data_IF_728433314988
#
_entry.id   IF_728433314988
#
_cell.length_a   1.000
_cell.length_b   1.000
_cell.length_c   1.000
_cell.angle_alpha   90.00
_cell.angle_beta   90.00
_cell.angle_gamma   90.00
#
_symmetry.space_group_name_H-M   'P 1'
#
loop_
_entity.id
_entity.type
_entity.pdbx_description
1 polymer ?
#
# COMPACT_ATOMS: atom_id res chain seq x y z
N UNK A 1 -48.99 -31.64 1.50
CA UNK A 1 -48.06 -30.22 1.59
C UNK A 1 -46.59 -30.74 1.64
N UNK A 2 -45.85 -30.59 0.64
CA UNK A 2 -44.30 -30.88 0.51
C UNK A 2 -43.56 -29.35 1.15
N UNK A 3 -42.72 -29.27 2.17
CA UNK A 3 -42.48 -28.01 2.86
C UNK A 3 -41.43 -27.87 1.74
N UNK A 4 -41.09 -26.68 0.73
CA UNK A 4 -40.44 -26.08 -0.13
C UNK A 4 -38.96 -25.50 0.83
N UNK A 5 -38.05 -26.36 0.42
CA UNK A 5 -36.34 -26.77 1.01
C UNK A 5 -35.85 -25.21 0.92
N UNK A 6 -34.60 -24.53 1.80
CA UNK A 6 -34.78 -23.54 1.72
C UNK A 6 -33.35 -23.73 0.49
N UNK A 7 -33.50 -22.82 -0.46
CA UNK A 7 -32.36 -22.39 -1.46
C UNK A 7 -31.39 -21.94 -0.48
N UNK A 8 -30.20 -22.61 -1.00
CA UNK A 8 -29.02 -21.97 -0.38
C UNK A 8 -28.53 -20.87 -1.20
N UNK A 9 -28.50 -19.40 -0.79
CA UNK A 9 -28.17 -17.79 -0.94
C UNK A 9 -27.26 -18.22 -1.72
N UNK A 10 -26.90 -17.61 -2.91
CA UNK A 10 -25.93 -17.76 -3.81
C UNK A 10 -24.89 -17.26 -3.54
N UNK A 11 -23.30 -17.37 -4.09
CA UNK A 11 -22.52 -16.67 -3.52
C UNK A 11 -21.88 -15.68 -3.37
N UNK A 12 -22.78 -14.95 -4.70
CA UNK A 12 -22.96 -13.69 -4.81
C UNK A 12 -23.78 -12.79 -3.60
N UNK A 13 -25.00 -13.86 -2.92
CA UNK A 13 -25.93 -13.07 -1.97
C UNK A 13 -25.09 -13.00 -0.27
N UNK A 14 -23.85 -13.78 -0.60
CA UNK A 14 -23.31 -14.08 0.29
C UNK A 14 -21.85 -12.70 0.92
N UNK A 15 -22.46 -12.14 1.80
CA UNK A 15 -21.20 -11.05 2.23
C UNK A 15 -20.39 -11.88 2.33
N UNK A 16 -19.06 -10.61 1.77
CA UNK A 16 -17.97 -11.29 2.19
C UNK A 16 -17.88 -11.35 3.12
N UNK A 17 -17.04 -12.58 3.40
CA UNK A 17 -16.69 -13.52 5.18
C UNK A 17 -15.83 -12.20 5.94
N UNK A 18 -16.30 -11.38 6.95
CA UNK A 18 -15.14 -10.73 7.95
C UNK A 18 -14.17 -12.00 8.26
N UNK A 19 -14.03 -12.96 8.11
CA UNK A 19 -13.09 -13.88 8.72
C UNK A 19 -11.63 -13.07 8.09
N UNK A 20 -10.45 -12.98 8.54
CA UNK A 20 -8.99 -12.72 8.55
C UNK A 20 -8.73 -14.08 8.31
N UNK A 21 -8.65 -14.93 7.35
CA UNK A 21 -7.66 -16.46 7.49
C UNK A 21 -6.46 -16.05 8.04
N UNK A 22 -5.81 -16.31 9.33
CA UNK A 22 -4.57 -15.87 9.63
C UNK A 22 -3.56 -17.00 9.05
N UNK A 23 -2.88 -16.38 8.18
CA UNK A 23 -1.82 -17.12 7.62
C UNK A 23 -0.31 -17.00 8.07
N UNK A 24 0.72 -17.88 8.61
CA UNK A 24 1.85 -17.90 9.14
C UNK A 24 2.64 -16.76 8.40
N UNK A 25 3.26 -15.59 9.57
CA UNK A 25 4.03 -14.24 8.67
C UNK A 25 4.88 -15.30 7.75
N UNK A 26 5.62 -16.04 8.22
CA UNK A 26 7.03 -16.89 7.76
C UNK A 26 6.45 -17.21 6.25
N UNK A 27 5.20 -17.55 5.83
CA UNK A 27 4.75 -17.90 4.74
C UNK A 27 4.93 -16.76 3.58
N UNK A 28 4.58 -15.52 3.85
CA UNK A 28 4.78 -14.73 3.19
C UNK A 28 6.35 -14.41 3.07
N UNK A 29 7.01 -14.16 3.91
CA UNK A 29 8.10 -14.01 3.78
C UNK A 29 9.18 -14.84 2.85
N UNK A 30 8.87 -16.22 2.93
CA UNK A 30 9.43 -16.85 1.83
C UNK A 30 9.22 -16.77 0.32
N UNK A 31 7.89 -16.73 0.47
CA UNK A 31 7.39 -16.07 -0.78
C UNK A 31 8.11 -14.92 -1.52
N UNK A 32 7.74 -13.61 -0.65
CA UNK A 32 8.56 -12.77 -1.37
C UNK A 32 9.94 -12.37 -1.33
N UNK A 33 10.54 -13.38 -0.40
CA UNK A 33 11.92 -13.50 -0.51
C UNK A 33 12.47 -14.02 -2.22
N UNK A 34 11.69 -15.31 -2.47
CA UNK A 34 11.55 -15.71 -4.14
C UNK A 34 11.29 -14.95 -5.32
N UNK A 35 10.32 -13.96 -4.76
CA UNK A 35 10.06 -12.70 -5.72
C UNK A 35 10.96 -11.82 -5.84
N UNK A 36 11.94 -11.09 -4.74
CA UNK A 36 12.91 -10.43 -4.68
C UNK A 36 13.98 -11.14 -5.78
N UNK A 37 14.58 -12.56 -4.86
CA UNK A 37 15.49 -13.45 -6.39
C UNK A 37 14.79 -14.14 -7.51
N UNK A 38 13.36 -13.99 -7.74
CA UNK A 38 13.42 -14.06 -9.60
C UNK A 38 13.58 -12.77 -9.61
N UNK A 39 13.29 -11.53 -9.44
CA UNK A 39 13.34 -10.03 -10.19
C UNK A 39 14.60 -10.36 -10.50
N UNK A 40 15.67 -10.35 -9.32
CA UNK A 40 16.86 -9.69 -9.32
C UNK A 40 17.67 -10.63 -10.25
N UNK A 41 17.20 -11.82 -10.57
CA UNK A 41 17.88 -12.53 -11.97
C UNK A 41 17.61 -12.15 -12.83
N UNK A 42 16.49 -11.03 -13.39
CA UNK A 42 16.43 -10.86 -14.87
C UNK A 42 16.53 -9.36 -14.48
N UNK A 43 17.06 -8.45 -14.28
CA UNK A 43 17.30 -6.98 -13.92
C UNK A 43 18.80 -6.88 -13.60
N UNK A 44 19.76 -5.74 -14.59
CA UNK A 44 21.17 -5.98 -14.72
C UNK A 44 21.24 -4.47 -13.26
N UNK A 45 20.52 -3.88 -12.76
CA UNK A 45 20.40 -2.33 -11.93
C UNK A 45 19.64 -2.32 -10.78
N UNK A 46 20.01 -1.95 -9.41
CA UNK A 46 18.79 -1.71 -8.16
C UNK A 46 17.77 -1.32 -8.88
N UNK A 47 17.83 0.10 -9.26
CA UNK A 47 16.54 0.82 -9.87
C UNK A 47 15.64 0.15 -10.75
N UNK A 48 15.90 -0.70 -11.41
CA UNK A 48 15.24 -1.54 -12.20
C UNK A 48 14.68 -2.81 -11.36
N UNK A 49 15.53 -3.31 -10.25
CA UNK A 49 14.86 -3.87 -9.23
C UNK A 49 13.78 -3.31 -8.82
N UNK A 50 14.04 -2.70 -8.11
CA UNK A 50 12.79 -1.48 -7.67
C UNK A 50 12.28 -1.43 -8.01
N UNK A 51 12.17 -0.83 -9.55
CA UNK A 51 11.01 -0.83 -10.37
C UNK A 51 9.87 -2.04 -10.55
N UNK A 52 10.44 -2.95 -11.00
CA UNK A 52 10.13 -4.36 -11.01
C UNK A 52 9.21 -4.83 -9.66
N UNK A 53 9.70 -4.33 -8.61
CA UNK A 53 9.38 -4.79 -7.24
C UNK A 53 7.91 -3.66 -6.93
N UNK A 54 8.19 -2.54 -7.61
CA UNK A 54 6.97 -1.56 -7.67
C UNK A 54 5.64 -2.09 -8.46
N UNK A 55 6.13 -2.40 -9.76
CA UNK A 55 5.28 -2.79 -11.18
C UNK A 55 4.54 -4.33 -9.85
N UNK A 56 5.01 -4.94 -9.51
CA UNK A 56 4.40 -5.94 -8.46
C UNK A 56 3.41 -5.69 -7.56
N UNK A 57 3.87 -4.61 -7.04
CA UNK A 57 2.66 -4.00 -5.82
C UNK A 57 1.86 -3.09 -6.45
N UNK A 58 2.26 -2.54 -7.52
CA UNK A 58 0.75 -1.76 -8.03
C UNK A 58 -0.35 -2.84 -7.98
N UNK A 59 0.57 -3.76 -8.72
CA UNK A 59 -0.89 -5.05 -9.24
C UNK A 59 -1.77 -5.28 -7.68
N UNK A 60 -0.89 -5.36 -6.89
CA UNK A 60 -1.71 -6.25 -5.21
C UNK A 60 -2.51 -4.76 -5.34
N UNK A 61 -1.91 -3.42 -4.81
CA UNK A 61 -2.41 -2.34 -4.16
C UNK A 61 -4.17 -2.13 -5.06
N UNK A 62 -3.84 -2.23 -6.61
CA UNK A 62 -5.31 -2.28 -6.90
C UNK A 62 -6.49 -2.84 -6.36
N UNK A 63 -6.42 -3.87 -6.71
CA UNK A 63 -7.20 -5.17 -5.74
C UNK A 63 -7.64 -4.64 -4.12
N UNK A 64 -6.46 -4.22 -3.56
CA UNK A 64 -6.68 -4.09 -2.45
C UNK A 64 -7.58 -2.92 -1.69
N UNK A 65 -7.72 -2.23 -2.92
CA UNK A 65 -8.33 -0.86 -2.36
C UNK A 65 -9.72 -0.81 -2.38
N UNK A 66 -10.47 -1.53 -3.34
CA UNK A 66 -12.25 -1.94 -3.03
C UNK A 66 -12.06 -2.42 -2.04
N UNK A 67 -11.39 -3.80 -1.57
CA UNK A 67 -11.71 -4.74 -0.38
C UNK A 67 -11.85 -4.23 0.86
N UNK A 68 -10.66 -3.24 1.44
CA UNK A 68 -10.20 -2.25 2.45
C UNK A 68 -11.35 -1.42 2.24
N UNK A 69 -12.05 -0.58 0.98
CA UNK A 69 -13.29 0.34 1.68
C UNK A 69 -14.49 -0.39 1.73
N UNK A 70 -14.52 -1.49 1.00
CA UNK A 70 -16.20 -2.38 1.51
C UNK A 70 -16.20 -2.74 2.84
N UNK A 71 -14.54 -3.33 3.60
CA UNK A 71 -14.63 -4.21 4.71
C UNK A 71 -14.75 -3.04 6.01
N UNK A 72 -14.17 -2.32 5.82
CA UNK A 72 -13.04 -1.45 7.16
C UNK A 72 -14.34 0.21 6.73
N UNK A 73 -14.72 0.89 5.64
CA UNK A 73 -14.93 2.23 5.60
C UNK A 73 -16.83 2.11 5.42
N UNK A 74 -17.16 1.03 5.37
CA UNK A 74 -18.75 0.75 5.15
C UNK A 74 -18.68 1.89 3.55
N UNK A 75 -17.73 1.36 2.94
CA UNK A 75 -17.94 1.92 1.05
C UNK A 75 -17.88 3.73 1.02
N UNK A 76 -17.29 4.74 2.87
CA UNK A 76 -17.18 5.57 2.83
C UNK A 76 -15.46 6.08 1.93
N UNK A 77 -15.47 6.76 0.59
CA UNK A 77 -14.14 6.98 0.23
C UNK A 77 -13.75 8.41 0.68
N UNK A 78 -12.85 8.54 0.73
CA UNK A 78 -11.88 9.56 1.38
C UNK A 78 -11.98 10.56 0.08
N UNK A 79 -12.36 12.34 0.79
CA UNK A 79 -12.05 13.33 -0.79
C UNK A 79 -11.16 13.66 -0.61
N UNK A 80 -10.98 15.00 1.38
CA UNK A 80 -9.83 14.92 1.01
C UNK A 80 -8.56 14.34 1.42
N UNK A 81 -7.31 15.74 1.09
CA UNK A 81 -5.92 14.63 0.93
C UNK A 81 -5.49 14.30 2.14
N UNK A 82 -6.10 15.35 3.11
CA UNK A 82 -5.15 14.81 4.59
C UNK A 82 -5.85 13.78 5.01
N UNK A 83 -7.06 13.35 5.22
CA UNK A 83 -7.73 12.57 5.58
C UNK A 83 -7.07 11.12 4.72
N UNK A 84 -7.17 10.87 3.17
CA UNK A 84 -6.41 10.20 2.81
C UNK A 84 -5.19 9.31 3.33
N UNK A 85 -4.29 10.79 3.70
CA UNK A 85 -2.77 10.70 4.24
C UNK A 85 -2.94 9.69 5.80
N UNK A 86 -4.03 10.43 6.28
CA UNK A 86 -4.14 9.59 7.81
C UNK A 86 -4.57 8.42 7.71
N UNK A 87 -5.54 8.21 6.96
CA UNK A 87 -5.77 6.59 6.40
C UNK A 87 -5.14 5.83 5.86
N UNK A 88 -4.13 5.99 5.48
CA UNK A 88 -2.81 5.16 4.99
C UNK A 88 -1.82 5.37 5.89
N UNK A 89 -1.47 6.25 6.34
CA UNK A 89 -1.02 6.15 8.14
C UNK A 89 -1.92 4.98 9.49
N UNK A 90 -2.85 5.02 9.60
CA UNK A 90 -3.76 4.60 10.67
C UNK A 90 -4.25 2.94 9.91
N UNK A 91 -5.51 3.09 9.57
CA UNK A 91 -6.30 1.54 9.08
C UNK A 91 -5.38 1.18 7.88
N UNK A 92 -5.03 1.46 6.62
CA UNK A 92 -4.27 1.22 5.83
C UNK A 92 -2.98 -0.11 6.16
N UNK A 93 -2.14 1.03 6.87
CA UNK A 93 -0.79 0.28 7.57
C UNK A 93 -1.10 -0.75 8.46
N UNK A 94 -2.30 -0.62 9.74
CA UNK A 94 -2.67 -1.40 10.17
C UNK A 94 -3.30 -2.87 9.32
N UNK A 95 -4.06 -2.38 8.83
CA UNK A 95 -4.52 -3.81 7.92
C UNK A 95 -3.19 -4.16 7.40
N UNK A 96 -2.58 -4.04 6.52
CA UNK A 96 -1.29 -5.02 5.97
C UNK A 96 -0.25 -4.89 6.84
N UNK A 97 -0.05 -4.43 8.18
CA UNK A 97 1.53 -4.51 8.78
C UNK A 97 1.18 -4.84 10.18
N UNK A 98 -0.24 -4.18 10.47
CA UNK A 98 -0.85 -4.76 12.10
C UNK A 98 -0.22 -3.82 12.89
N UNK A 99 0.65 -2.55 12.25
CA UNK A 99 0.77 -1.27 13.58
C UNK A 99 0.55 -0.17 11.91
N UNK A 100 0.55 0.95 12.82
CA UNK A 100 0.46 2.26 11.89
C UNK A 100 1.75 2.87 11.49
N UNK A 101 2.38 3.60 10.99
CA UNK A 101 3.23 3.49 10.46
C UNK A 101 3.58 4.79 11.57
N UNK A 102 5.36 4.70 11.38
CA UNK A 102 5.88 5.84 12.33
C UNK A 102 5.37 7.08 12.70
N UNK A 103 5.73 7.75 11.06
CA UNK A 103 5.36 9.44 10.92
C UNK A 103 4.82 9.77 9.61
N UNK A 104 4.38 10.38 9.32
CA UNK A 104 3.55 11.45 8.24
C UNK A 104 4.19 12.58 8.29
N UNK A 105 4.78 13.33 7.54
CA UNK A 105 5.31 14.70 7.44
C UNK A 105 5.14 15.07 5.91
N UNK A 106 5.19 16.25 5.94
CA UNK A 106 4.93 17.23 4.62
C UNK A 106 6.20 17.79 4.28
N UNK A 107 6.29 17.81 2.74
CA UNK A 107 8.15 18.82 2.95
C UNK A 107 7.75 19.91 3.14
N UNK A 108 9.13 20.26 3.63
CA UNK A 108 8.59 22.00 3.98
C UNK A 108 8.23 23.13 2.76
N UNK A 109 8.54 22.78 1.98
CA UNK A 109 9.01 23.53 0.42
C UNK A 109 8.38 22.83 -0.82
N UNK A 110 7.60 22.14 -0.51
CA UNK A 110 6.20 21.43 -1.47
C UNK A 110 5.12 21.03 -1.15
N UNK A 111 4.46 21.71 -1.21
CA UNK A 111 2.63 21.24 -0.56
C UNK A 111 2.59 20.00 -1.26
N UNK A 112 2.72 19.63 -2.74
CA UNK A 112 2.57 18.76 -3.59
C UNK A 112 3.03 17.20 -2.31
N UNK A 113 4.30 17.38 -1.48
CA UNK A 113 5.41 15.79 -1.59
C UNK A 113 4.80 15.85 0.24
N UNK A 114 4.92 14.55 0.27
CA UNK A 114 4.52 14.05 1.78
C UNK A 114 5.36 12.51 2.01
N UNK A 115 5.60 12.56 3.52
CA UNK A 115 6.13 11.50 3.25
C UNK A 115 5.90 10.51 4.40
N UNK A 116 6.22 9.08 4.53
CA UNK A 116 5.36 7.90 5.37
C UNK A 116 6.66 7.67 6.08
N UNK A 117 7.24 7.58 6.95
CA UNK A 117 8.18 7.13 7.59
C UNK A 117 8.33 6.13 8.90
N UNK A 118 8.83 4.99 7.97
CA UNK A 118 9.32 3.33 9.37
C UNK A 118 10.74 3.35 9.49
N UNK A 119 10.68 3.43 10.62
CA UNK A 119 12.05 2.93 11.33
C UNK A 119 12.78 1.68 11.09
N UNK A 120 11.32 0.72 10.98
CA UNK A 120 11.82 -1.10 10.54
C UNK A 120 10.02 -1.48 9.73
N UNK A 121 10.55 -1.16 8.75
CA UNK A 121 9.69 -1.32 7.68
C UNK A 121 9.63 -2.95 7.49
N UNK A 122 8.42 -3.78 7.76
CA UNK A 122 8.65 -5.15 8.10
C UNK A 122 8.72 -6.25 6.58
N UNK A 123 8.57 -5.60 5.41
CA UNK A 123 9.36 -5.94 4.08
C UNK A 123 10.91 -5.47 4.17
N UNK A 124 11.76 -5.30 4.65
CA UNK A 124 12.83 -5.29 4.56
C UNK A 124 13.09 -6.23 6.02
N UNK A 125 12.22 -6.81 6.64
CA UNK A 125 12.66 -7.52 8.32
C UNK A 125 12.65 -9.39 7.68
N UNK A 126 12.48 -10.00 6.27
CA UNK A 126 11.91 -11.12 5.69
C UNK A 126 13.32 -11.19 4.69
N UNK A 127 13.81 -10.23 3.88
CA UNK A 127 14.92 -10.57 3.59
C UNK A 127 16.12 -9.95 3.76
N UNK A 128 17.17 -11.17 3.35
CA UNK A 128 18.48 -10.86 3.77
C UNK A 128 19.27 -10.28 2.24
N UNK A 129 19.19 -8.77 3.11
CA UNK A 129 19.85 -8.11 1.79
C UNK A 129 21.22 -8.56 1.79
N UNK A 130 22.07 -8.64 0.60
CA UNK A 130 23.44 -9.30 0.23
C UNK A 130 24.41 -7.96 0.57
N UNK A 131 25.60 -8.24 1.13
CA UNK A 131 26.51 -7.38 2.23
C UNK A 131 27.13 -6.07 0.86
N UNK A 132 27.28 -6.62 -0.69
CA UNK A 132 27.48 -5.71 -1.19
C UNK A 132 26.45 -4.86 -2.64
N UNK A 133 25.47 -4.82 -1.44
CA UNK A 133 24.05 -4.45 -2.30
C UNK A 133 23.26 -3.26 -1.43
N UNK A 134 24.34 -2.93 -0.77
CA UNK A 134 23.77 -2.19 0.79
C UNK A 134 22.45 -0.81 0.33
N UNK A 135 22.17 -0.89 -0.65
CA UNK A 135 21.05 -0.16 -1.64
C UNK A 135 19.68 -0.38 -1.35
N UNK A 136 19.71 -1.56 -1.80
CA UNK A 136 18.48 -2.27 -1.81
C UNK A 136 17.23 -2.10 -1.30
N UNK A 137 16.34 -1.32 -1.56
CA UNK A 137 14.88 -1.11 -0.87
C UNK A 137 14.10 -1.97 -1.71
N UNK A 138 13.62 -3.02 -0.93
CA UNK A 138 12.49 -4.05 -1.03
C UNK A 138 11.19 -3.50 -0.75
N UNK A 139 10.88 -2.46 0.23
CA UNK A 139 10.15 -1.01 0.64
C UNK A 139 9.08 -0.71 -1.24
N UNK A 140 10.35 -0.58 -2.01
CA UNK A 140 9.83 -0.37 -3.20
C UNK A 140 8.25 -1.56 -3.74
N UNK A 141 8.09 -2.51 -3.13
CA UNK A 141 7.44 -3.27 -3.34
C UNK A 141 5.70 -2.74 -2.63
N UNK A 142 6.04 -1.91 -1.44
CA UNK A 142 5.34 -1.56 -0.34
C UNK A 142 4.82 -0.09 -1.36
N UNK A 143 5.73 0.93 -1.78
CA UNK A 143 5.50 1.95 -2.52
C UNK A 143 4.75 1.55 -3.92
N UNK A 144 4.70 0.60 -4.52
CA UNK A 144 3.62 0.49 -5.77
C UNK A 144 2.46 -0.05 -5.12
N UNK A 145 2.03 -0.56 -3.85
CA UNK A 145 0.94 -1.03 -3.35
C UNK A 145 0.45 0.75 -3.17
N UNK A 146 0.86 1.62 -2.43
CA UNK A 146 0.46 2.88 -1.88
C UNK A 146 0.00 3.94 -3.44
N UNK A 147 1.26 3.93 -4.02
CA UNK A 147 0.54 4.46 -5.77
C UNK A 147 -0.28 4.29 -5.99
N UNK A 148 -0.44 2.35 -6.08
CA UNK A 148 -2.08 2.19 -6.81
C UNK A 148 -3.14 2.61 -5.70
N UNK A 149 -2.75 2.23 -4.42
CA UNK A 149 -4.16 3.11 -3.50
C UNK A 149 -4.71 4.11 -3.94
N UNK A 150 -4.05 4.97 -3.62
CA UNK A 150 -4.08 6.55 -4.11
C UNK A 150 -4.46 6.75 -5.43
N UNK A 151 -3.62 6.21 -6.48
CA UNK A 151 -4.11 6.40 -7.98
C UNK A 151 -5.51 6.40 -8.21
N UNK A 152 -5.99 4.72 -7.17
CA UNK A 152 -7.38 4.20 -7.76
C UNK A 152 -8.13 4.71 -6.68
N UNK A 153 -7.87 5.77 -5.18
CA UNK A 153 -8.68 6.58 -4.68
C UNK A 153 -9.00 7.79 -5.52
N UNK A 154 -8.55 8.12 -6.06
CA UNK A 154 -8.26 9.68 -7.23
C UNK A 154 -7.60 10.54 -6.53
N UNK A 155 -5.86 9.72 -6.08
CA UNK A 155 -5.34 10.96 -5.61
C UNK A 155 -4.35 10.38 -6.88
N UNK A 156 -4.03 11.32 -7.76
CA UNK A 156 -3.00 10.87 -8.59
C UNK A 156 -1.58 11.09 -8.13
N UNK A 157 -0.53 10.66 -7.75
CA UNK A 157 0.82 10.58 -7.05
C UNK A 157 1.54 9.53 -7.62
N UNK A 158 2.78 9.88 -7.43
CA UNK A 158 4.18 8.96 -7.72
C UNK A 158 4.80 9.01 -6.38
N UNK A 159 4.55 7.47 -6.36
CA UNK A 159 5.48 6.95 -4.74
C UNK A 159 6.74 6.54 -4.90
N UNK A 160 7.65 6.62 -4.32
CA UNK A 160 9.24 6.31 -4.40
C UNK A 160 9.79 5.87 -2.95
N UNK A 161 10.66 5.10 -2.85
CA UNK A 161 11.30 5.15 -1.50
C UNK A 161 12.46 5.63 -1.74
N UNK A 162 13.46 6.09 -0.52
CA UNK A 162 14.77 6.34 0.04
C UNK A 162 14.92 5.86 1.29
N UNK A 163 16.61 5.83 1.93
CA UNK A 163 16.86 5.99 2.87
C UNK A 163 17.19 7.32 3.88
N UNK A 164 16.05 7.62 4.73
CA UNK A 164 15.76 8.97 5.33
C UNK A 164 15.43 8.49 6.41
N UNK A 165 15.73 9.11 7.58
CA UNK A 165 14.96 8.28 9.37
C UNK A 165 14.67 7.39 9.10
N UNK A 166 15.37 6.32 8.64
CA UNK A 166 14.58 4.69 8.34
C UNK A 166 14.52 4.57 6.67
N UNK A 167 13.00 4.07 6.83
CA UNK A 167 12.82 3.57 5.20
C UNK A 167 11.66 4.70 5.08
N UNK A 168 11.16 5.20 4.07
CA UNK A 168 11.15 6.67 3.97
C UNK A 168 10.05 6.90 2.19
N UNK A 169 8.79 6.46 2.65
CA UNK A 169 8.22 6.59 1.25
C UNK A 169 7.59 7.60 0.92
N UNK A 170 8.18 8.84 -0.11
CA UNK A 170 8.05 9.79 -0.36
C UNK A 170 7.12 9.77 -1.73
N UNK A 171 5.65 10.36 -1.34
CA UNK A 171 4.65 10.51 -1.99
C UNK A 171 4.29 11.80 -2.71
N UNK A 172 4.62 11.81 -3.92
CA UNK A 172 4.52 13.44 -4.88
C UNK A 172 3.41 13.61 -5.73
N UNK A 173 2.16 14.05 -5.38
CA UNK A 173 1.30 14.59 -5.95
C UNK A 173 1.17 15.27 -6.84
N UNK A 174 0.35 14.80 -7.89
CA UNK A 174 -0.35 15.92 -9.06
C UNK A 174 -0.70 17.35 -8.51
N UNK A 175 -0.22 18.00 -9.20
CA UNK A 175 -0.83 19.40 -9.18
C UNK A 175 -2.20 19.50 -8.71
N UNK A 176 -3.25 18.71 -10.15
CA UNK A 176 -4.68 18.48 -9.92
C UNK A 176 -5.06 18.33 -8.65
N UNK A 177 -4.39 17.33 -7.50
CA UNK A 177 -4.74 16.82 -6.20
C UNK A 177 -4.78 17.84 -5.15
N UNK A 178 -4.01 19.08 -5.40
CA UNK A 178 -3.13 19.88 -4.60
C UNK A 178 -4.76 21.11 -4.52
N UNK A 179 -4.81 21.20 -5.94
CA UNK A 179 -6.01 22.38 -6.73
C UNK A 179 -7.27 21.89 -6.07
N UNK A 180 -7.78 20.53 -6.32
CA UNK A 180 -8.52 20.24 -5.76
C UNK A 180 -8.93 20.05 -4.73
N UNK A 181 -8.26 19.98 -3.95
CA UNK A 181 -8.22 19.90 -2.13
C UNK A 181 -8.52 21.49 -1.53
N UNK A 182 -7.77 22.61 -2.17
CA UNK A 182 -8.02 23.85 -1.72
C UNK A 182 -9.86 24.36 -2.53
N UNK A 183 -10.13 23.90 -3.63
CA UNK A 183 -11.17 24.38 -4.01
C UNK A 183 -12.23 23.44 -2.45
N UNK A 184 -12.17 21.97 -2.57
CA UNK A 184 -12.92 21.53 -0.84
C UNK A 184 -12.86 22.69 0.34
N UNK A 185 -11.57 23.23 0.49
CA UNK A 185 -11.32 23.82 1.57
C UNK A 185 -11.84 25.09 1.80
N UNK A 186 -12.93 25.60 0.92
CA UNK A 186 -13.22 27.26 0.38
C UNK A 186 -14.59 26.59 0.50
N UNK A 187 -15.19 25.80 1.32
CA UNK A 187 -16.50 25.53 1.43
C UNK A 187 -16.99 24.76 2.71
#
# INVERSE_FOLDING_TARGET
MSGIGKQKASTLEKSLGKGKPEVNIATFALLFSEIVQYCQNRVHTVPELQKKLSELGQSVGCHMLDVIFLREKGYKREVKLLNMLIFIKSSFWKIVFGKEADKLEQANDDDRTYYIIEKEPLVNKFISVPRDKGSLNCAAFTAGILEAVLNGANFPAKVTVHWHKGTTFMIKFDESVIARDKMVDSR
#
